data_IF_594218573586
#
_entry.id   IF_594218573586
#
_cell.length_a   1.000
_cell.length_b   1.000
_cell.length_c   1.000
_cell.angle_alpha   90.00
_cell.angle_beta   90.00
_cell.angle_gamma   90.00
#
_symmetry.space_group_name_H-M   'P 1'
#
loop_
_entity.id
_entity.type
_entity.pdbx_description
1 polymer ?
#
# COMPACT_ATOMS: atom_id res chain seq x y z
N UNK A 1 25.29 -11.70 -8.18
CA UNK A 1 26.35 -11.88 -7.59
C UNK A 1 25.90 -12.31 -5.70
N UNK A 2 26.59 -13.05 -5.37
CA UNK A 2 26.34 -13.63 -4.25
C UNK A 2 27.65 -13.16 -3.37
N UNK A 3 27.83 -12.35 -2.12
CA UNK A 3 28.91 -12.24 -0.96
C UNK A 3 28.06 -12.67 0.43
N UNK A 4 28.75 -13.25 1.16
CA UNK A 4 28.68 -13.78 2.43
C UNK A 4 29.39 -12.40 3.31
N UNK A 5 28.87 -11.55 3.82
CA UNK A 5 29.29 -10.64 5.20
C UNK A 5 28.98 -11.23 6.03
N UNK A 6 29.58 -11.88 7.23
CA UNK A 6 29.48 -12.61 8.19
C UNK A 6 29.12 -12.09 9.26
N UNK A 7 28.20 -10.66 9.22
CA UNK A 7 27.84 -9.73 9.90
C UNK A 7 26.25 -9.63 10.04
N UNK A 8 25.77 -9.25 11.57
CA UNK A 8 25.07 -8.88 11.83
C UNK A 8 24.64 -7.29 11.31
N UNK A 9 24.01 -6.82 10.45
CA UNK A 9 23.83 -5.19 10.00
C UNK A 9 22.93 -4.65 11.17
N UNK A 10 22.06 -5.04 12.11
CA UNK A 10 21.38 -4.39 12.65
C UNK A 10 22.80 -3.70 13.77
N UNK A 11 23.26 -4.44 14.74
CA UNK A 11 24.80 -4.36 15.72
C UNK A 11 25.84 -4.04 14.89
N UNK A 12 25.87 -4.37 13.33
CA UNK A 12 27.67 -4.15 13.14
C UNK A 12 28.47 -2.48 13.30
N UNK A 13 29.41 -2.65 13.34
CA UNK A 13 29.86 -1.27 13.11
C UNK A 13 29.71 -0.33 12.11
N UNK A 14 28.99 1.07 12.66
CA UNK A 14 28.96 1.90 11.07
C UNK A 14 30.08 1.98 9.69
N UNK A 15 31.32 2.00 10.46
CA UNK A 15 32.45 1.17 9.22
C UNK A 15 31.97 0.37 8.75
N UNK A 16 31.98 -0.92 9.00
CA UNK A 16 31.56 -1.83 8.40
C UNK A 16 30.76 -2.33 7.76
N UNK A 17 29.56 -1.66 8.30
CA UNK A 17 28.58 -1.82 6.83
C UNK A 17 28.92 -0.59 5.76
N UNK A 18 29.33 0.53 5.95
CA UNK A 18 30.16 1.25 4.79
C UNK A 18 30.83 0.48 3.78
N UNK A 19 31.56 -0.23 4.81
CA UNK A 19 32.53 -1.60 3.75
C UNK A 19 31.82 -2.16 2.76
N UNK A 20 30.74 -2.68 3.64
CA UNK A 20 29.96 -3.70 3.05
C UNK A 20 29.30 -2.92 1.84
N UNK A 21 28.56 -2.13 1.70
CA UNK A 21 27.66 -1.64 0.81
C UNK A 21 29.13 -1.02 -0.16
N UNK A 22 30.22 -0.40 -0.43
CA UNK A 22 31.33 -0.52 -0.90
C UNK A 22 31.89 -1.36 -2.30
N UNK A 23 32.04 -2.53 -0.94
CA UNK A 23 32.20 -4.12 -1.98
C UNK A 23 31.10 -4.93 -2.99
N UNK A 24 29.88 -4.47 -2.30
CA UNK A 24 29.02 -4.81 -3.30
C UNK A 24 28.65 -4.22 -4.43
N UNK A 25 29.18 -2.75 -4.61
CA UNK A 25 29.13 -1.59 -5.49
C UNK A 25 30.44 -2.39 -6.60
N UNK A 26 31.73 -2.66 -6.26
CA UNK A 26 33.05 -2.69 -6.45
C UNK A 26 33.08 -4.24 -6.87
N UNK A 27 31.73 -4.82 -7.23
CA UNK A 27 30.97 -6.48 -7.59
C UNK A 27 30.50 -6.33 -8.89
N UNK A 28 29.82 -5.05 -8.86
CA UNK A 28 28.91 -4.83 -10.18
C UNK A 28 29.88 -4.48 -11.31
N UNK A 29 31.09 -3.16 -10.59
CA UNK A 29 32.02 -2.96 -11.50
C UNK A 29 32.83 -4.29 -12.36
N UNK A 30 32.91 -4.99 -11.43
CA UNK A 30 33.90 -6.30 -11.85
C UNK A 30 33.01 -7.02 -12.87
N UNK A 31 32.04 -7.07 -13.08
CA UNK A 31 31.17 -7.31 -13.86
C UNK A 31 30.50 -6.12 -15.11
N UNK A 32 30.97 -5.20 -14.88
CA UNK A 32 30.96 -3.92 -16.18
C UNK A 32 29.24 -3.19 -15.89
N UNK A 33 29.20 -3.55 -14.57
CA UNK A 33 28.04 -2.84 -14.65
C UNK A 33 28.12 -1.03 -13.98
N UNK A 34 28.11 -0.51 -15.06
CA UNK A 34 28.37 0.83 -14.13
C UNK A 34 26.69 2.03 -13.86
N UNK A 35 25.63 1.18 -14.72
CA UNK A 35 24.76 2.07 -14.18
C UNK A 35 24.18 2.39 -13.10
N UNK A 36 23.55 3.22 -12.58
CA UNK A 36 23.05 3.22 -10.96
C UNK A 36 21.99 1.69 -10.52
N UNK A 37 22.57 1.88 -9.36
CA UNK A 37 22.42 0.01 -8.34
C UNK A 37 20.95 1.22 -7.61
N UNK A 38 20.00 0.32 -7.10
CA UNK A 38 18.60 0.48 -6.07
C UNK A 38 19.43 -0.76 -4.93
N UNK A 39 19.55 -0.33 -3.92
CA UNK A 39 19.84 -1.54 -2.96
C UNK A 39 18.25 -1.74 -2.32
N UNK A 40 18.25 -2.54 -1.90
CA UNK A 40 17.00 -3.21 -1.29
C UNK A 40 17.42 -3.89 0.49
N UNK A 41 17.40 -3.83 1.03
CA UNK A 41 17.64 -3.93 2.48
C UNK A 41 16.31 -4.51 3.52
N UNK A 42 16.51 -5.36 4.45
CA UNK A 42 15.42 -5.52 5.47
C UNK A 42 14.94 -4.13 5.95
N UNK A 43 13.27 -3.50 6.45
CA UNK A 43 13.57 -2.67 6.86
C UNK A 43 13.70 -2.73 8.29
N UNK A 44 13.23 -4.01 9.16
CA UNK A 44 14.59 -3.66 10.64
C UNK A 44 15.84 -3.40 10.59
N UNK A 45 16.83 -3.67 9.55
CA UNK A 45 18.18 -3.41 9.61
C UNK A 45 18.19 -1.83 8.78
N UNK A 46 17.17 -1.16 7.71
CA UNK A 46 17.16 -0.10 7.58
C UNK A 46 16.85 1.08 8.95
N UNK A 47 15.86 0.65 9.74
CA UNK A 47 15.54 1.00 10.35
C UNK A 47 16.47 1.24 11.53
N UNK A 48 17.54 -0.08 11.85
CA UNK A 48 18.54 0.33 12.84
C UNK A 48 19.47 1.28 12.30
N UNK A 49 20.17 1.40 10.95
CA UNK A 49 21.08 1.89 10.12
C UNK A 49 20.51 3.48 10.27
N UNK A 50 19.34 4.09 10.06
CA UNK A 50 18.67 5.48 10.11
C UNK A 50 18.97 5.84 11.32
N UNK A 51 18.73 5.01 12.38
CA UNK A 51 18.55 5.87 14.03
C UNK A 51 19.96 5.93 14.73
N UNK A 52 20.69 4.90 14.20
CA UNK A 52 22.25 5.09 14.68
C UNK A 52 22.90 5.96 13.80
N UNK A 53 24.45 6.86 14.61
CA UNK A 53 25.34 8.13 14.25
C UNK A 53 26.16 7.11 13.38
N UNK A 54 26.58 7.95 12.06
CA UNK A 54 27.95 7.26 11.40
C UNK A 54 29.62 7.02 12.65
N UNK A 55 29.79 8.03 13.38
CA UNK A 55 30.46 8.32 14.26
C UNK A 55 30.69 8.80 15.34
N UNK A 56 30.94 8.29 16.27
CA UNK A 56 30.73 9.01 18.00
C UNK A 56 30.78 9.81 18.20
N UNK A 57 31.78 10.94 17.75
CA UNK A 57 31.33 12.61 17.39
C UNK A 57 30.42 12.59 15.89
N UNK A 58 29.19 13.11 17.00
CA UNK A 58 27.57 13.35 15.99
C UNK A 58 28.28 14.38 14.53
N UNK A 59 29.15 13.98 13.44
CA UNK A 59 29.11 15.44 12.68
C UNK A 59 29.06 14.76 11.33
N UNK A 60 29.13 13.45 11.36
CA UNK A 60 28.83 12.91 9.82
C UNK A 60 27.48 12.27 9.65
N UNK A 61 26.62 12.56 10.76
CA UNK A 61 25.46 12.20 10.25
C UNK A 61 24.70 11.05 9.97
N UNK A 62 23.64 10.03 9.85
CA UNK A 62 23.27 8.70 10.17
C UNK A 62 24.08 8.12 9.55
N UNK A 63 24.07 6.92 9.51
CA UNK A 63 24.57 5.63 8.83
C UNK A 63 24.25 5.77 6.87
N UNK A 64 22.95 5.53 6.61
CA UNK A 64 22.04 6.08 5.61
C UNK A 64 22.52 7.25 5.04
N UNK A 65 22.86 8.18 5.36
CA UNK A 65 23.02 9.48 4.92
C UNK A 65 24.74 9.17 4.41
N UNK A 66 25.59 8.68 5.26
CA UNK A 66 26.87 8.28 4.57
C UNK A 66 27.03 7.23 3.17
N UNK A 67 26.19 6.06 3.47
CA UNK A 67 25.98 5.53 2.51
C UNK A 67 25.59 6.17 0.87
N UNK A 68 24.78 7.03 1.20
CA UNK A 68 24.26 7.65 -0.09
C UNK A 68 25.39 8.39 -0.51
N UNK A 69 26.60 8.73 0.00
CA UNK A 69 27.19 9.56 -0.28
C UNK A 69 28.41 8.71 -1.02
N UNK A 70 28.24 6.84 -1.19
CA UNK A 70 28.85 6.26 -2.13
C UNK A 70 28.07 6.54 -3.64
N UNK A 71 29.04 6.82 -4.92
CA UNK A 71 28.61 7.14 -6.16
C UNK A 71 28.00 5.84 -6.68
N UNK A 72 26.95 6.24 -7.60
CA UNK A 72 26.12 4.79 -8.06
C UNK A 72 25.33 4.31 -7.13
N UNK A 73 25.56 4.48 -6.11
CA UNK A 73 23.87 3.99 -5.13
C UNK A 73 22.61 5.19 -5.07
N UNK A 74 21.68 4.92 -5.97
CA UNK A 74 20.58 5.74 -6.43
C UNK A 74 19.70 6.08 -5.27
N UNK A 75 19.33 4.78 -4.92
CA UNK A 75 18.52 4.58 -3.54
C UNK A 75 18.17 3.61 -2.87
N UNK A 76 18.52 3.44 -1.55
CA UNK A 76 18.12 2.46 -0.71
C UNK A 76 16.53 2.43 -0.34
N UNK A 77 15.92 0.64 -0.60
CA UNK A 77 14.40 0.59 -0.18
C UNK A 77 14.28 -0.19 0.72
N UNK A 78 13.90 -0.22 1.99
CA UNK A 78 13.26 -1.03 2.87
C UNK A 78 12.21 -1.70 2.20
N UNK A 79 12.13 -3.23 2.50
CA UNK A 79 11.69 -4.13 1.49
C UNK A 79 11.39 -5.53 2.64
N UNK A 80 10.48 -5.27 2.92
CA UNK A 80 9.63 -6.77 4.05
C UNK A 80 10.30 -8.18 3.74
N UNK A 81 9.89 -8.32 2.57
CA UNK A 81 10.62 -9.57 1.80
C UNK A 81 11.73 -10.33 1.67
N UNK A 82 12.59 -9.20 1.80
CA UNK A 82 14.01 -9.12 1.88
C UNK A 82 14.41 -10.13 3.46
N UNK A 83 15.39 -11.06 3.81
CA UNK A 83 15.63 -11.67 4.74
C UNK A 83 16.28 -10.95 5.61
N UNK A 84 16.34 -10.39 6.68
CA UNK A 84 17.38 -9.85 7.95
C UNK A 84 18.62 -10.11 7.35
N UNK A 85 20.15 -9.43 7.46
CA UNK A 85 20.99 -9.57 7.29
C UNK A 85 21.30 -9.48 5.82
N UNK A 86 20.57 -9.24 4.67
CA UNK A 86 20.47 -9.58 3.76
C UNK A 86 20.80 -8.03 2.77
N UNK A 87 21.06 -7.91 2.18
CA UNK A 87 21.05 -6.81 0.93
C UNK A 87 21.10 -7.06 -0.56
N UNK A 88 20.18 -6.83 -1.43
CA UNK A 88 20.23 -7.09 -2.61
C UNK A 88 20.11 -5.92 -3.25
N UNK A 89 21.39 -5.72 -4.61
CA UNK A 89 21.81 -4.45 -5.11
C UNK A 89 20.97 -5.38 -6.26
N UNK A 90 20.05 -4.19 -7.23
CA UNK A 90 19.63 -4.60 -8.81
C UNK A 90 19.73 -3.13 -9.63
N UNK A 91 20.33 -3.67 -10.47
CA UNK A 91 20.95 -2.33 -11.54
C UNK A 91 19.82 -2.26 -12.50
N UNK A 92 19.31 -1.17 -12.95
CA UNK A 92 18.29 -0.96 -13.70
C UNK A 92 18.37 -0.50 -14.90
N UNK A 93 18.60 -1.96 -15.42
CA UNK A 93 18.72 -2.25 -16.90
C UNK A 93 18.46 -3.40 -17.56
N UNK A 94 17.76 -3.07 -18.82
CA UNK A 94 16.92 -4.13 -19.41
C UNK A 94 17.63 -5.88 -19.71
N UNK A 95 18.59 -5.31 -19.95
CA UNK A 95 19.61 -6.69 -19.78
C UNK A 95 20.05 -7.30 -18.76
N UNK A 96 19.91 -6.81 -17.51
CA UNK A 96 20.08 -7.19 -16.30
C UNK A 96 19.10 -8.14 -15.62
N UNK A 97 17.43 -7.14 -15.89
CA UNK A 97 16.24 -7.89 -15.26
C UNK A 97 15.23 -7.28 -15.64
N UNK A 98 14.23 -8.10 -16.39
CA UNK A 98 13.12 -7.93 -17.15
C UNK A 98 11.93 -8.39 -16.27
N UNK A 99 10.74 -7.69 -16.35
CA UNK A 99 9.55 -8.07 -15.87
C UNK A 99 8.96 -8.48 -17.08
N UNK A 100 8.28 -10.02 -17.37
CA UNK A 100 7.34 -10.16 -18.76
C UNK A 100 6.34 -9.96 -18.10
N UNK A 101 5.25 -9.16 -18.71
CA UNK A 101 3.62 -8.90 -18.26
C UNK A 101 3.54 -9.85 -19.95
N UNK A 102 2.70 -10.58 -19.83
CA UNK A 102 1.87 -10.82 -20.88
C UNK A 102 0.21 -10.43 -20.99
N UNK A 103 -0.27 -10.46 -19.70
CA UNK A 103 -1.51 -9.80 -19.70
C UNK A 103 -1.36 -8.78 -18.34
N UNK A 104 -1.48 -7.56 -18.39
CA UNK A 104 -1.58 -6.58 -16.89
C UNK A 104 -3.03 -7.56 -16.56
N UNK A 105 -3.17 -6.96 -15.30
CA UNK A 105 -3.69 -7.33 -14.00
C UNK A 105 -5.14 -6.66 -14.23
N UNK A 106 -5.95 -7.04 -14.94
CA UNK A 106 -7.26 -6.84 -15.41
C UNK A 106 -8.41 -7.64 -14.49
N UNK A 107 -9.29 -6.85 -13.97
CA UNK A 107 -10.33 -7.11 -12.86
C UNK A 107 -11.48 -7.45 -14.01
N UNK A 108 -11.98 -8.91 -14.12
CA UNK A 108 -13.16 -8.88 -15.18
C UNK A 108 -14.37 -8.96 -14.19
N UNK A 109 -15.62 -7.75 -14.48
CA UNK A 109 -16.81 -7.30 -13.41
C UNK A 109 -17.59 -9.14 -14.13
N UNK A 110 -18.06 -9.75 -12.83
CA UNK A 110 -18.50 -10.69 -13.07
C UNK A 110 -20.24 -10.65 -13.41
N UNK A 111 -20.95 -10.29 -14.56
CA UNK A 111 -22.24 -10.09 -14.69
C UNK A 111 -22.98 -11.32 -13.54
N UNK A 112 -23.41 -10.74 -12.46
CA UNK A 112 -24.45 -11.52 -11.87
C UNK A 112 -25.99 -11.35 -12.55
N UNK A 113 -26.45 -12.66 -13.77
CA UNK A 113 -27.60 -12.59 -14.09
C UNK A 113 -28.45 -12.79 -12.31
N UNK A 114 -28.80 -11.99 -11.76
CA UNK A 114 -29.41 -12.49 -10.35
C UNK A 114 -31.06 -11.76 -11.07
N UNK A 115 -31.99 -12.68 -11.78
CA UNK A 115 -33.42 -12.53 -11.78
C UNK A 115 -34.59 -12.82 -10.31
N UNK A 116 -33.46 -12.69 -9.43
CA UNK A 116 -34.19 -13.40 -7.74
C UNK A 116 -34.86 -12.03 -7.18
N UNK A 117 -35.84 -10.84 -7.94
CA UNK A 117 -37.26 -10.56 -7.22
C UNK A 117 -36.44 -10.23 -6.02
N UNK A 118 -36.55 -8.89 -5.63
CA UNK A 118 -37.02 -8.37 -4.42
C UNK A 118 -38.40 -8.42 -4.92
N UNK A 119 -39.39 -9.12 -4.45
CA UNK A 119 -40.90 -9.38 -4.74
C UNK A 119 -40.90 -8.78 -3.19
N UNK A 120 -41.15 -7.64 -3.15
CA UNK A 120 -41.79 -6.76 -1.84
C UNK A 120 -42.95 -7.37 -1.87
N UNK A 121 -43.70 -8.41 -0.67
CA UNK A 121 -44.39 -9.00 -1.12
C UNK A 121 -45.92 -7.85 -0.32
N UNK A 122 -46.50 -7.43 -1.59
CA UNK A 122 -47.91 -6.76 -1.17
C UNK A 122 -48.44 -7.93 -0.60
N UNK A 123 -48.48 -8.14 1.04
CA UNK A 123 -49.73 -8.70 1.51
C UNK A 123 -50.64 -7.71 1.01
N UNK A 124 -51.33 -8.53 0.15
CA UNK A 124 -52.91 -7.72 -0.38
C UNK A 124 -53.90 -8.67 0.41
N UNK A 125 -54.54 -8.05 1.92
CA UNK A 125 -55.38 -8.69 2.48
C UNK A 125 -56.71 -7.62 1.90
N UNK A 126 -57.67 -8.59 1.17
CA UNK A 126 -58.82 -7.98 0.70
C UNK A 126 -59.37 -6.99 2.34
N UNK A 127 -59.96 -5.82 2.13
CA UNK A 127 -60.93 -5.50 3.40
C UNK A 127 -61.98 -5.98 3.12
N UNK A 128 -63.05 -6.23 4.05
CA UNK A 128 -64.17 -6.68 3.77
C UNK A 128 -65.44 -5.39 3.29
N UNK A 129 -66.28 -6.13 2.86
CA UNK A 129 -67.22 -5.10 2.09
C UNK A 129 -68.11 -4.55 3.29
N UNK A 130 -67.79 -3.24 3.04
CA UNK A 130 -69.05 -2.30 3.81
C UNK A 130 -69.46 -1.44 3.56
N UNK A 131 -71.09 -1.15 3.48
CA UNK A 131 -72.16 -0.74 2.39
C UNK A 131 -72.01 0.79 3.04
N UNK A 132 -70.95 1.48 3.73
CA UNK A 132 -71.11 3.02 4.14
C UNK A 132 -69.73 3.62 4.08
N UNK A 133 -70.13 4.40 3.39
CA UNK A 133 -69.61 5.51 2.83
C UNK A 133 -68.82 6.83 4.12
N UNK A 134 -67.37 6.71 4.38
CA UNK A 134 -66.82 7.47 5.36
C UNK A 134 -65.89 6.76 6.11
N UNK A 135 -64.92 6.74 6.44
CA UNK A 135 -63.64 6.09 7.07
C UNK A 135 -62.99 4.98 6.86
N UNK A 136 -62.24 4.53 5.91
CA UNK A 136 -60.75 3.64 6.04
C UNK A 136 -59.38 4.33 5.11
N UNK A 137 -59.17 5.25 5.99
CA UNK A 137 -57.49 5.22 6.14
C UNK A 137 -56.55 4.30 6.27
N UNK A 138 -55.89 3.79 5.52
CA UNK A 138 -54.58 3.09 5.91
C UNK A 138 -53.37 3.29 5.58
N UNK A 139 -52.92 3.59 6.94
CA UNK A 139 -51.25 4.47 6.80
C UNK A 139 -50.14 3.29 6.45
N UNK A 140 -49.62 4.00 5.47
CA UNK A 140 -48.51 3.10 4.71
C UNK A 140 -47.30 3.41 5.38
N UNK A 141 -46.75 3.50 6.76
CA UNK A 141 -45.54 3.50 7.12
C UNK A 141 -44.74 2.51 6.26
N UNK A 142 -43.64 2.60 5.31
CA UNK A 142 -42.48 2.19 5.30
C UNK A 142 -41.80 3.56 5.01
N UNK A 143 -40.75 3.37 5.78
CA UNK A 143 -39.60 3.76 5.95
C UNK A 143 -38.35 4.08 4.94
N UNK A 144 -38.44 5.18 4.00
CA UNK A 144 -36.71 5.62 3.47
C UNK A 144 -36.99 6.99 3.24
N UNK A 145 -36.52 7.85 4.73
CA UNK A 145 -35.91 9.19 4.56
C UNK A 145 -34.39 9.34 5.21
N UNK A 146 -34.07 10.22 3.84
CA UNK A 146 -32.42 10.14 4.59
C UNK A 146 -32.48 11.88 4.64
N UNK A 147 -31.82 11.72 5.97
CA UNK A 147 -32.30 12.90 7.43
C UNK A 147 -31.88 14.37 6.86
N UNK A 148 -31.19 14.82 5.62
CA UNK A 148 -30.80 15.92 5.44
C UNK A 148 -32.00 17.06 4.79
N UNK A 149 -32.86 16.34 4.03
CA UNK A 149 -33.40 16.98 3.13
C UNK A 149 -34.91 17.85 3.23
N UNK A 150 -35.41 17.82 4.54
CA UNK A 150 -36.76 17.63 5.45
C UNK A 150 -37.06 19.32 5.97
N UNK A 151 -35.64 20.23 6.10
CA UNK A 151 -35.93 20.89 7.57
C UNK A 151 -36.19 22.90 6.32
N UNK A 152 -36.63 22.60 5.24
CA UNK A 152 -36.82 23.72 4.36
C UNK A 152 -38.66 23.85 3.71
N UNK A 153 -39.43 22.92 4.37
CA UNK A 153 -40.57 22.80 4.06
C UNK A 153 -41.62 23.35 5.08
N UNK A 154 -40.58 23.78 6.10
CA UNK A 154 -41.76 24.26 7.24
C UNK A 154 -41.87 25.35 7.56
N UNK A 155 -41.72 26.45 7.02
CA UNK A 155 -41.34 27.72 6.64
C UNK A 155 -42.43 28.18 5.82
N UNK A 156 -43.21 28.15 5.57
CA UNK A 156 -44.57 28.66 4.88
C UNK A 156 -45.91 29.16 5.36
N UNK A 157 -45.86 29.02 6.62
CA UNK A 157 -47.11 29.95 6.89
C UNK A 157 -48.25 29.89 6.43
N UNK A 158 -49.45 28.99 7.61
CA UNK A 158 -50.29 30.20 8.77
C UNK A 158 -49.75 31.17 8.43
N UNK A 159 -50.89 32.30 7.75
CA UNK A 159 -51.80 33.01 8.16
C UNK A 159 -53.08 32.70 7.57
#
# INVERSE_FOLDING_TARGET
MTNTHNLDLATATPKEIYDVFRDLISKFHAKNYYSPVTLYVNYGDYFAMSTRDYSEQKSEGSILNKVMTIPQIAKIVPASRVPQNEILGLCKRSDVYQVLNGMPLVTRPIARHNETMITRSKLWQPLPWSSNSTIKAMLAISSTLNPKAVQNEVAINTR
#
